data_IF_591142384252
#
_entry.id   IF_591142384252
#
_cell.length_a   1.000
_cell.length_b   1.000
_cell.length_c   1.000
_cell.angle_alpha   90.00
_cell.angle_beta   90.00
_cell.angle_gamma   90.00
#
_symmetry.space_group_name_H-M   'P 1'
#
loop_
_entity.id
_entity.type
_entity.pdbx_description
1 polymer ?
#
# COMPACT_ATOMS: atom_id res chain seq x y z
N UNK A 1 -16.54 -15.55 -9.97
CA UNK A 1 -17.16 -14.21 -10.44
C UNK A 1 -16.37 -13.34 -10.59
N UNK A 2 -16.04 -13.09 -11.78
CA UNK A 2 -14.84 -11.74 -12.53
C UNK A 2 -16.12 -9.92 -11.85
N UNK A 3 -15.16 -8.80 -11.30
CA UNK A 3 -15.87 -8.02 -11.32
C UNK A 3 -14.03 -7.30 -11.26
N UNK A 4 -15.06 -5.83 -11.44
CA UNK A 4 -13.55 -4.66 -11.42
C UNK A 4 -13.58 -3.89 -10.09
N UNK A 5 -13.29 -2.78 -9.92
CA UNK A 5 -13.45 -1.72 -8.84
C UNK A 5 -14.74 -1.20 -8.73
N UNK A 6 -15.21 -0.87 -9.85
CA UNK A 6 -16.40 0.39 -9.56
C UNK A 6 -17.67 -0.67 -9.41
N UNK A 7 -17.72 -1.93 -9.71
CA UNK A 7 -18.72 -2.64 -9.33
C UNK A 7 -18.21 -3.93 -8.22
N UNK A 8 -17.23 -3.64 -7.60
CA UNK A 8 -16.98 -4.85 -6.48
C UNK A 8 -17.75 -4.46 -5.41
N UNK A 9 -18.53 -3.66 -5.23
CA UNK A 9 -19.33 -3.09 -3.65
C UNK A 9 -20.98 -3.90 -4.14
N UNK A 10 -20.95 -3.16 -5.54
CA UNK A 10 -22.24 -3.68 -5.74
C UNK A 10 -22.53 -5.27 -5.78
N UNK A 11 -21.49 -5.71 -6.41
CA UNK A 11 -21.51 -7.34 -6.41
C UNK A 11 -21.92 -8.06 -4.75
N UNK A 12 -21.09 -7.62 -3.73
CA UNK A 12 -21.68 -8.36 -2.68
C UNK A 12 -22.95 -7.38 -2.31
N UNK A 13 -23.41 -6.53 -2.13
CA UNK A 13 -24.92 -5.93 -1.82
C UNK A 13 -25.76 -6.67 -2.70
N UNK A 14 -25.79 -6.73 -4.21
CA UNK A 14 -26.77 -7.85 -4.49
C UNK A 14 -26.90 -9.33 -4.53
N UNK A 15 -25.25 -10.14 -3.64
CA UNK A 15 -25.51 -11.16 -3.98
C UNK A 15 -25.02 -11.72 -5.02
N UNK A 16 -23.99 -11.22 -5.83
CA UNK A 16 -23.26 -12.17 -7.00
C UNK A 16 -22.42 -12.73 -5.71
N UNK A 17 -22.05 -12.15 -5.05
CA UNK A 17 -20.79 -13.18 -4.51
C UNK A 17 -20.77 -12.74 -2.60
N UNK A 18 -20.55 -13.77 -2.23
CA UNK A 18 -20.73 -13.90 -0.41
C UNK A 18 -19.25 -12.83 0.07
N UNK A 19 -17.97 -12.93 -0.41
CA UNK A 19 -17.36 -12.58 0.21
C UNK A 19 -16.01 -11.81 -1.34
N UNK A 20 -15.49 -10.97 -1.01
CA UNK A 20 -14.72 -10.46 -1.80
C UNK A 20 -13.10 -10.78 -1.67
N UNK A 21 -11.98 -10.46 -2.37
CA UNK A 21 -10.66 -10.61 -2.17
C UNK A 21 -10.46 -9.26 -1.37
N UNK A 22 -9.33 -8.72 -0.66
CA UNK A 22 -9.00 -7.62 -0.28
C UNK A 22 -9.52 -6.43 -1.05
N UNK A 23 -10.05 -5.30 0.01
CA UNK A 23 -10.02 -3.83 -0.10
C UNK A 23 -9.53 -2.79 0.80
N UNK A 24 -9.00 -1.74 0.60
CA UNK A 24 -9.22 -0.96 1.56
C UNK A 24 -10.06 -0.51 2.14
N UNK A 25 -10.59 -0.30 3.72
CA UNK A 25 -11.27 0.46 4.18
C UNK A 25 -11.36 1.28 3.98
N UNK A 26 -12.58 2.07 3.49
CA UNK A 26 -13.51 3.57 3.00
C UNK A 26 -14.42 3.43 3.69
N UNK A 27 -15.00 4.41 4.31
CA UNK A 27 -16.44 5.11 5.53
C UNK A 27 -17.28 5.01 4.10
N UNK A 28 -17.03 5.45 3.41
CA UNK A 28 -18.10 5.10 1.83
C UNK A 28 -18.43 4.05 1.80
N UNK A 29 -17.74 3.29 1.40
CA UNK A 29 -17.78 1.53 1.15
C UNK A 29 -18.98 1.04 2.61
N UNK A 30 -18.59 1.35 3.77
CA UNK A 30 -18.84 0.79 4.87
C UNK A 30 -20.31 1.35 5.36
N UNK A 31 -20.72 2.59 4.58
CA UNK A 31 -22.05 2.43 4.53
C UNK A 31 -22.98 1.63 3.92
N UNK A 32 -22.62 0.91 2.51
CA UNK A 32 -23.34 0.14 2.07
C UNK A 32 -23.07 -1.60 2.26
N UNK A 33 -21.60 -1.93 2.83
CA UNK A 33 -20.82 -2.97 2.81
C UNK A 33 -20.63 -3.31 4.08
N UNK A 34 -20.48 -4.26 4.74
CA UNK A 34 -19.47 -5.61 5.89
C UNK A 34 -18.04 -5.31 5.44
N UNK A 35 -17.43 -5.40 6.23
CA UNK A 35 -16.04 -5.55 6.31
C UNK A 35 -15.52 -6.85 7.15
N UNK A 36 -14.83 -7.70 6.83
CA UNK A 36 -14.36 -8.22 8.23
C UNK A 36 -13.32 -7.33 8.82
N UNK A 37 -12.63 -8.01 9.72
CA UNK A 37 -11.81 -7.74 10.40
C UNK A 37 -10.41 -7.11 9.18
N UNK A 38 -9.57 -6.40 9.97
CA UNK A 38 -8.06 -6.33 9.27
C UNK A 38 -7.12 -7.70 9.36
N UNK A 39 -6.15 -7.80 8.55
CA UNK A 39 -5.68 -8.54 8.75
C UNK A 39 -4.34 -8.38 7.80
N UNK A 40 -4.52 -6.99 7.42
CA UNK A 40 -3.09 -6.38 6.91
C UNK A 40 -3.49 -4.78 6.44
N UNK A 41 -2.26 -4.07 6.57
CA UNK A 41 -2.53 -2.74 6.35
C UNK A 41 -1.58 -2.81 4.76
N UNK A 42 -2.01 -1.45 3.88
CA UNK A 42 -1.21 -0.82 2.76
C UNK A 42 -0.65 0.61 3.69
N UNK A 43 0.59 0.60 3.57
CA UNK A 43 1.36 1.64 4.09
C UNK A 43 2.19 2.07 3.08
N UNK A 44 2.94 3.93 3.08
CA UNK A 44 3.43 4.19 2.03
C UNK A 44 4.66 3.57 2.82
N UNK A 45 5.64 3.46 1.84
CA UNK A 45 6.87 3.38 1.83
C UNK A 45 7.96 4.32 1.02
N UNK A 46 9.07 4.60 1.31
CA UNK A 46 10.28 4.96 0.12
C UNK A 46 10.92 4.03 -0.25
N UNK A 47 11.18 4.27 -1.57
CA UNK A 47 11.65 3.10 -2.47
C UNK A 47 13.02 3.91 -2.90
N UNK A 48 14.28 3.32 -3.19
CA UNK A 48 15.44 4.52 -3.87
C UNK A 48 16.61 3.34 -4.28
N UNK A 49 17.20 3.82 -5.20
CA UNK A 49 18.41 2.64 -5.32
C UNK A 49 18.96 2.44 -4.63
N UNK A 50 19.68 1.41 -4.29
CA UNK A 50 20.79 0.79 -3.95
C UNK A 50 21.90 1.30 -3.36
N UNK A 51 22.38 2.05 -4.36
CA UNK A 51 23.92 2.95 -4.21
C UNK A 51 23.56 4.02 -2.86
N UNK A 52 21.98 4.22 -2.85
CA UNK A 52 21.98 5.37 -1.54
C UNK A 52 21.54 4.52 -0.39
N UNK A 53 21.78 3.01 -0.22
CA UNK A 53 21.41 2.50 1.19
C UNK A 53 22.13 3.36 2.15
N UNK A 54 23.34 3.86 2.47
CA UNK A 54 24.17 4.17 3.33
C UNK A 54 23.63 5.74 3.50
N UNK A 55 22.58 6.23 2.90
CA UNK A 55 22.80 7.71 2.73
C UNK A 55 20.86 7.96 3.28
N UNK A 56 19.98 6.67 2.94
CA UNK A 56 19.01 7.19 3.67
C UNK A 56 18.60 5.56 4.48
N UNK A 57 18.56 6.28 5.78
CA UNK A 57 18.13 5.15 6.61
C UNK A 57 16.31 5.74 7.64
N UNK A 58 15.57 6.95 7.35
CA UNK A 58 14.90 7.19 7.82
C UNK A 58 14.18 7.88 6.94
N UNK A 59 12.48 8.63 7.46
CA UNK A 59 11.95 9.54 6.44
C UNK A 59 12.62 10.67 6.33
N UNK A 60 13.30 11.30 7.47
CA UNK A 60 14.17 12.25 8.00
C UNK A 60 15.15 12.80 6.92
N UNK A 61 15.65 11.89 6.42
CA UNK A 61 16.75 11.83 5.71
C UNK A 61 16.62 12.19 4.17
N UNK A 62 15.37 11.97 3.94
CA UNK A 62 14.36 11.83 2.22
C UNK A 62 14.02 13.63 2.46
N UNK A 63 13.91 14.11 4.10
CA UNK A 63 13.37 15.60 3.63
C UNK A 63 14.89 16.81 4.12
N UNK A 64 15.28 16.54 2.91
CA UNK A 64 16.16 17.02 3.29
C UNK A 64 16.91 18.14 1.60
N UNK A 65 17.16 19.76 2.00
CA UNK A 65 17.53 20.06 0.95
C UNK A 65 18.15 19.34 -0.43
N UNK A 66 17.80 19.39 -1.54
CA UNK A 66 19.06 18.73 -2.23
C UNK A 66 18.78 17.12 -2.53
N UNK A 67 17.58 16.81 -1.93
CA UNK A 67 17.00 15.19 -2.16
C UNK A 67 16.01 15.49 -2.83
N UNK A 68 16.02 14.22 -4.34
CA UNK A 68 15.14 14.43 -4.84
C UNK A 68 13.70 13.36 -4.51
N UNK A 69 12.34 13.80 -4.35
CA UNK A 69 11.10 12.18 -4.23
C UNK A 69 11.22 12.64 -5.52
N UNK A 70 10.72 11.52 -5.93
CA UNK A 70 9.54 11.68 -7.41
C UNK A 70 8.38 11.33 -6.89
N UNK A 71 7.24 11.90 -7.67
CA UNK A 71 5.77 11.00 -7.57
C UNK A 71 4.88 11.23 -8.63
N UNK A 72 3.76 10.61 -9.22
CA UNK A 72 3.05 10.59 -10.53
C UNK A 72 2.51 11.71 -10.27
N UNK A 73 1.91 12.77 -11.03
CA UNK A 73 0.97 13.51 -11.25
C UNK A 73 -0.39 13.47 -10.81
N UNK A 74 -1.13 14.11 -10.14
CA UNK A 74 -2.61 13.39 -9.19
C UNK A 74 -2.48 12.39 -8.75
N UNK A 75 -1.55 11.61 -8.19
CA UNK A 75 -1.45 10.60 -7.20
C UNK A 75 -2.03 10.96 -5.79
N UNK A 76 -2.45 10.04 -5.59
CA UNK A 76 -2.05 10.33 -3.55
C UNK A 76 -0.39 10.37 -3.07
N UNK A 77 0.21 9.87 -3.73
CA UNK A 77 1.71 9.75 -3.41
C UNK A 77 2.06 11.36 -3.72
N UNK A 78 1.28 11.88 -4.96
CA UNK A 78 1.76 13.92 -5.19
C UNK A 78 1.88 14.17 -3.57
N UNK A 79 0.09 14.18 -3.29
CA UNK A 79 0.09 14.75 -1.95
C UNK A 79 0.87 14.33 -1.09
N UNK A 80 0.73 13.23 -0.92
CA UNK A 80 2.23 12.67 0.40
C UNK A 80 3.65 13.21 0.12
N UNK A 81 4.15 13.26 -0.91
CA UNK A 81 5.13 13.34 -1.12
C UNK A 81 4.86 15.56 -1.00
N UNK A 82 4.34 16.10 -0.97
CA UNK A 82 4.31 18.01 -0.48
C UNK A 82 4.21 17.28 0.76
N UNK A 83 3.68 17.20 1.78
CA UNK A 83 3.30 16.85 2.80
C UNK A 83 4.34 16.38 3.83
N UNK A 84 5.25 14.81 3.67
CA UNK A 84 5.99 14.19 4.29
C UNK A 84 7.48 15.10 3.83
N UNK A 85 7.30 15.60 2.94
CA UNK A 85 8.93 15.70 2.34
C UNK A 85 8.86 17.42 2.26
N UNK A 86 8.69 18.38 2.49
CA UNK A 86 8.30 19.71 2.46
C UNK A 86 9.61 20.41 1.94
N UNK A 87 10.53 20.01 2.45
CA UNK A 87 12.31 20.70 2.18
C UNK A 87 13.07 20.12 1.20
N UNK A 88 12.34 18.77 0.84
CA UNK A 88 13.06 18.26 -0.69
C UNK A 88 12.65 18.52 -2.28
N UNK A 89 13.68 18.16 -2.71
CA UNK A 89 12.76 18.75 -4.36
C UNK A 89 11.63 17.74 -4.97
N UNK A 90 10.53 18.06 -5.35
CA UNK A 90 9.70 17.39 -5.93
C UNK A 90 9.86 17.17 -7.17
N UNK A 91 9.96 15.77 -7.81
CA UNK A 91 9.90 15.54 -9.44
C UNK A 91 8.58 14.96 -9.79
N UNK A 92 7.83 15.95 -9.94
CA UNK A 92 6.73 15.73 -10.35
C UNK A 92 6.46 15.00 -11.54
N UNK A 93 6.03 13.47 -12.38
CA UNK A 93 6.11 13.01 -13.54
C UNK A 93 4.76 13.02 -13.93
N UNK A 94 4.45 12.90 -15.30
CA UNK A 94 3.12 12.76 -16.05
C UNK A 94 3.12 11.39 -16.50
N UNK A 95 2.00 11.13 -15.85
CA UNK A 95 1.51 9.85 -17.20
C UNK A 95 1.86 9.44 -18.28
N UNK A 96 2.32 8.66 -19.34
CA UNK A 96 2.52 7.35 -18.71
C UNK A 96 4.52 7.01 -18.14
N UNK A 97 5.28 7.99 -18.34
CA UNK A 97 6.10 7.91 -17.31
C UNK A 97 6.15 8.14 -15.53
N UNK A 98 6.33 6.53 -15.22
CA UNK A 98 6.44 6.09 -13.38
C UNK A 98 7.61 6.73 -12.86
N UNK A 99 7.24 7.41 -11.71
CA UNK A 99 7.78 7.77 -10.30
C UNK A 99 9.42 7.00 -10.27
N UNK A 100 9.18 5.38 -10.13
CA UNK A 100 9.75 4.89 -9.89
C UNK A 100 11.15 4.73 -10.73
N UNK A 101 10.96 5.43 -11.85
CA UNK A 101 11.72 5.28 -13.12
C UNK A 101 12.46 6.31 -13.21
N UNK A 102 12.30 7.46 -12.25
CA UNK A 102 13.27 8.40 -12.24
C UNK A 102 13.97 8.13 -10.77
N UNK A 103 14.09 7.31 -10.07
CA UNK A 103 14.45 6.45 -9.44
C UNK A 103 15.64 5.76 -9.70
N UNK A 104 15.33 4.78 -10.70
CA UNK A 104 16.17 3.79 -11.48
C UNK A 104 17.34 4.15 -12.50
N UNK A 105 16.89 5.65 -13.11
CA UNK A 105 17.70 6.21 -13.92
C UNK A 105 18.55 7.85 -13.05
N UNK A 106 18.35 7.33 -11.72
CA UNK A 106 18.95 8.45 -10.63
C UNK A 106 18.41 10.14 -10.94
N UNK A 107 17.50 10.18 -11.48
CA UNK A 107 16.94 11.32 -11.85
C UNK A 107 16.15 12.01 -10.89
N UNK A 108 15.93 10.89 -9.73
CA UNK A 108 15.78 11.22 -8.12
C UNK A 108 15.83 10.53 -6.99
N UNK A 109 16.27 10.82 -5.99
CA UNK A 109 16.71 10.10 -5.20
C UNK A 109 15.66 8.99 -4.24
N UNK A 110 14.87 9.01 -4.54
CA UNK A 110 13.76 7.93 -4.01
C UNK A 110 12.23 8.86 -4.79
N UNK A 111 11.11 7.62 -4.81
CA UNK A 111 10.15 7.34 -4.58
C UNK A 111 9.42 7.26 -3.87
N UNK A 112 7.73 7.44 -3.49
CA UNK A 112 7.13 6.72 -2.78
C UNK A 112 5.60 6.03 -2.79
N UNK A 113 5.55 4.70 -2.47
CA UNK A 113 4.52 4.02 -3.17
C UNK A 113 4.07 3.09 -2.09
N UNK A 114 3.08 2.15 -2.06
CA UNK A 114 2.94 1.48 -1.42
C UNK A 114 3.49 0.13 -1.25
N UNK A 115 3.88 -0.47 -0.05
CA UNK A 115 4.65 -1.07 0.49
C UNK A 115 4.29 -2.71 -0.36
N UNK A 116 3.03 -2.83 -0.95
CA UNK A 116 3.14 -3.84 -2.04
C UNK A 116 3.60 -3.99 -3.31
N UNK A 117 3.62 -2.80 -4.03
CA UNK A 117 3.88 -2.34 -5.39
C UNK A 117 5.68 -2.35 -4.96
N UNK A 118 5.84 -2.04 -3.68
CA UNK A 118 7.46 -1.46 -3.88
C UNK A 118 7.85 -3.14 -3.53
N UNK A 119 7.65 -4.03 -2.86
CA UNK A 119 7.49 -5.49 -2.72
C UNK A 119 7.79 -5.69 -4.33
N UNK A 120 6.85 -5.51 -5.12
CA UNK A 120 6.80 -6.03 -6.62
C UNK A 120 7.99 -5.25 -7.55
N UNK A 121 8.04 -4.32 -6.90
CA UNK A 121 9.59 -3.55 -7.68
C UNK A 121 10.72 -3.57 -7.24
N UNK A 122 11.24 -4.20 -6.06
CA UNK A 122 12.49 -4.84 -5.82
C UNK A 122 12.87 -6.45 -6.02
N UNK A 123 11.51 -7.00 -6.03
CA UNK A 123 11.86 -7.89 -6.99
C UNK A 123 12.29 -7.96 -8.40
N UNK A 124 11.31 -7.18 -9.09
CA UNK A 124 11.21 -7.22 -10.51
C UNK A 124 12.89 -6.00 -10.95
N UNK A 125 13.60 -5.38 -10.00
CA UNK A 125 14.65 -4.54 -9.97
C UNK A 125 15.62 -4.82 -9.47
N UNK A 126 16.71 -5.15 -9.31
CA UNK A 126 17.52 -5.65 -8.54
C UNK A 126 18.54 -4.56 -7.69
N UNK A 127 18.30 -3.39 -8.16
CA UNK A 127 18.92 -1.70 -8.30
C UNK A 127 17.94 -1.25 -7.02
N UNK A 128 16.96 -1.44 -6.96
CA UNK A 128 15.93 -0.82 -6.19
C UNK A 128 16.18 -1.27 -4.60
N UNK A 129 15.69 -0.90 -3.92
CA UNK A 129 15.33 -1.11 -2.27
C UNK A 129 14.06 -0.08 -1.67
N UNK A 130 13.95 -0.76 -0.60
CA UNK A 130 12.54 -0.45 0.26
C UNK A 130 13.71 0.62 1.47
N UNK A 131 13.53 1.95 1.59
CA UNK A 131 14.24 2.55 2.54
C UNK A 131 14.22 2.01 4.08
N UNK A 132 14.78 1.63 4.74
CA UNK A 132 14.29 0.88 6.38
C UNK A 132 14.41 2.10 7.10
N UNK A 133 12.94 2.56 6.62
CA UNK A 133 12.46 3.01 7.93
C UNK A 133 12.09 2.62 9.19
N UNK A 134 11.65 3.08 10.15
CA UNK A 134 11.25 2.69 11.20
C UNK A 134 10.01 2.56 11.51
N UNK A 135 9.23 3.67 10.99
CA UNK A 135 7.31 2.96 11.01
C UNK A 135 6.97 3.57 9.10
N UNK A 136 6.05 2.38 8.45
CA UNK A 136 5.74 3.20 7.15
C UNK A 136 4.86 4.09 7.35
N UNK A 137 4.64 5.26 6.45
CA UNK A 137 3.62 6.18 7.11
C UNK A 137 1.92 5.65 6.10
N UNK A 138 0.88 6.47 6.56
CA UNK A 138 -0.21 6.46 5.93
C UNK A 138 -0.77 4.91 5.79
N UNK A 139 -1.13 4.45 6.82
CA UNK A 139 -1.67 2.90 6.39
C UNK A 139 -3.16 2.95 6.65
N UNK A 140 -3.40 2.13 5.76
CA UNK A 140 -5.06 1.86 5.69
C UNK A 140 -5.22 0.56 5.65
N UNK A 141 -5.79 -0.11 6.58
CA UNK A 141 -6.99 -1.14 6.51
C UNK A 141 -7.49 -1.57 5.76
N UNK A 142 -7.10 -3.22 5.12
CA UNK A 142 -7.46 -3.81 4.17
C UNK A 142 -8.12 -4.92 4.64
N UNK A 143 -9.46 -5.54 4.14
CA UNK A 143 -10.63 -6.42 4.67
C UNK A 143 -10.87 -6.46 3.64
N UNK A 144 -11.78 -8.01 3.70
CA UNK A 144 -12.81 -8.31 2.63
C UNK A 144 -14.27 -7.84 2.63
N UNK A 145 -14.87 -7.76 1.71
CA UNK A 145 -16.36 -6.82 2.08
C UNK A 145 -17.49 -8.00 1.71
N UNK A 146 -18.50 -7.68 2.53
CA UNK A 146 -19.39 -8.47 2.99
C UNK A 146 -20.83 -7.88 3.31
N UNK A 147 -21.48 -8.96 2.70
CA UNK A 147 -23.07 -8.28 2.90
C UNK A 147 -22.96 -7.66 4.46
N UNK A 148 -24.02 -6.45 4.24
CA UNK A 148 -23.78 -5.69 5.23
C UNK A 148 -24.73 -6.14 6.56
N UNK A 149 -25.60 -6.94 5.95
CA UNK A 149 -26.91 -7.49 7.04
C UNK A 149 -26.34 -8.82 7.10
N UNK A 150 -25.68 -9.67 6.76
CA UNK A 150 -25.06 -10.82 7.61
C UNK A 150 -24.24 -11.13 8.36
N UNK A 151 -24.53 -10.61 9.51
CA UNK A 151 -23.55 -10.23 10.56
C UNK A 151 -23.16 -11.60 10.97
N UNK A 152 -23.90 -12.88 11.20
CA UNK A 152 -23.72 -14.12 11.30
C UNK A 152 -22.25 -14.15 10.85
N UNK A 153 -22.35 -14.17 9.32
CA UNK A 153 -21.50 -14.63 8.30
C UNK A 153 -20.27 -14.01 8.78
N UNK A 154 -20.15 -12.71 8.92
CA UNK A 154 -19.04 -11.32 9.06
C UNK A 154 -18.32 -11.95 10.71
N UNK A 155 -19.40 -12.42 11.41
CA UNK A 155 -18.49 -12.95 12.86
C UNK A 155 -18.17 -13.77 12.15
N UNK A 156 -18.07 -14.79 11.57
CA UNK A 156 -17.70 -16.81 11.25
C UNK A 156 -16.36 -15.68 10.71
N UNK A 157 -16.45 -15.07 9.60
CA UNK A 157 -14.71 -14.61 9.25
C UNK A 157 -13.94 -14.04 9.82
N UNK A 158 -15.11 -13.46 10.74
CA UNK A 158 -13.74 -12.48 11.58
C UNK A 158 -12.78 -13.40 12.95
N UNK A 159 -14.03 -14.38 13.34
CA UNK A 159 -13.22 -15.25 14.37
C UNK A 159 -12.29 -16.42 13.22
N UNK A 160 -12.48 -16.84 12.09
CA UNK A 160 -11.09 -17.40 11.13
C UNK A 160 -10.09 -16.44 11.69
N UNK A 161 -10.28 -14.95 11.02
CA UNK A 161 -8.92 -14.06 10.85
C UNK A 161 -8.40 -13.92 12.14
N UNK A 162 -9.11 -14.00 13.27
CA UNK A 162 -8.51 -13.95 14.65
C UNK A 162 -7.84 -15.67 14.70
N UNK A 163 -8.10 -16.77 14.63
CA UNK A 163 -7.74 -18.01 14.83
C UNK A 163 -6.40 -17.99 14.20
N UNK A 164 -6.55 -17.62 12.73
CA UNK A 164 -5.45 -17.29 11.69
C UNK A 164 -4.39 -17.03 11.70
N UNK A 165 -4.44 -15.69 12.18
CA UNK A 165 -3.18 -14.70 12.77
C UNK A 165 -3.01 -14.80 14.36
N UNK A 166 -3.69 -15.43 14.73
CA UNK A 166 -2.97 -16.14 16.41
C UNK A 166 -1.77 -17.43 16.09
N UNK A 167 -2.20 -18.11 15.10
CA UNK A 167 -1.70 -19.04 14.15
C UNK A 167 -0.11 -18.87 13.70
N UNK A 168 -0.11 -17.31 13.17
CA UNK A 168 0.99 -16.60 12.51
C UNK A 168 0.80 -16.65 10.78
N UNK A 169 -0.41 -17.43 10.34
CA UNK A 169 -0.47 -17.41 9.33
C UNK A 169 -0.54 -16.33 8.55
N UNK A 170 -0.66 -15.25 8.63
CA UNK A 170 -0.39 -13.75 7.86
C UNK A 170 0.50 -13.23 8.15
N UNK A 171 1.58 -13.62 8.95
CA UNK A 171 2.94 -13.29 9.19
C UNK A 171 3.48 -14.58 7.74
N UNK A 172 3.21 -15.13 7.86
CA UNK A 172 3.75 -16.50 6.86
C UNK A 172 3.98 -16.28 5.67
N UNK A 173 2.51 -15.23 5.15
CA UNK A 173 2.25 -15.10 3.90
C UNK A 173 2.66 -13.70 3.77
N UNK A 174 3.01 -13.14 4.78
CA UNK A 174 3.61 -11.50 4.68
C UNK A 174 4.73 -12.22 4.34
N UNK A 175 5.50 -12.44 4.35
CA UNK A 175 7.02 -13.22 4.31
C UNK A 175 7.10 -13.65 3.12
N UNK A 176 6.24 -14.65 2.59
CA UNK A 176 5.99 -15.32 1.40
C UNK A 176 5.80 -14.27 0.10
N UNK A 177 4.83 -13.28 0.24
CA UNK A 177 4.63 -12.42 -0.27
C UNK A 177 5.66 -11.29 -0.26
N UNK A 178 6.66 -10.90 0.75
CA UNK A 178 7.16 -9.80 1.22
C UNK A 178 6.69 -8.16 1.32
N UNK A 179 5.13 -8.71 2.37
CA UNK A 179 4.23 -7.86 2.74
C UNK A 179 5.06 -7.26 3.73
N UNK A 180 6.21 -7.30 4.84
CA UNK A 180 6.55 -7.46 5.95
C UNK A 180 6.87 -5.96 5.85
N UNK A 181 5.32 -5.56 7.00
CA UNK A 181 5.98 -3.92 7.33
C UNK A 181 6.95 -3.62 8.37
#
# INVERSE_FOLDING_TARGET
VPTDWKTLVNGVVSGQYHITGSASLSMSRAKVAGYSDSYFSLATVPLTHKDNADRFNDWDDLNQKGVKVAATLGTTQEMQVKSFFPDAEHVIVEAPARDFQEVLSRRADANITSNVEAATLVEKYSELMVVPVSEAKAPTPIAMLMKQDDQVWINYINHWIRLKQERGFFEELGRKWRLSN
#
